data_IF_609246681570
#
_entry.id   IF_609246681570
#
_cell.length_a   1.000
_cell.length_b   1.000
_cell.length_c   1.000
_cell.angle_alpha   90.00
_cell.angle_beta   90.00
_cell.angle_gamma   90.00
#
_symmetry.space_group_name_H-M   'P 1'
#
loop_
_entity.id
_entity.type
_entity.pdbx_description
1 polymer ?
#
# COMPACT_ATOMS: atom_id res chain seq x y z
N UNK A 1 0.10 -3.63 -12.50
CA UNK A 1 0.97 -3.66 -11.18
C UNK A 1 0.98 -4.43 -10.20
N UNK A 2 2.28 -5.66 -9.95
CA UNK A 2 2.55 -6.41 -8.77
C UNK A 2 3.08 -5.44 -7.54
N UNK A 3 2.11 -6.01 -6.22
CA UNK A 3 2.77 -4.99 -4.81
C UNK A 3 3.23 -5.98 -3.90
N UNK A 4 4.45 -5.66 -3.67
CA UNK A 4 4.63 -6.67 -2.63
C UNK A 4 4.99 -5.74 -1.43
N UNK A 5 4.92 -6.31 -0.06
CA UNK A 5 4.56 -5.21 1.29
C UNK A 5 5.49 -6.17 2.17
N UNK A 6 6.84 -5.63 2.45
CA UNK A 6 7.47 -6.72 3.30
C UNK A 6 7.73 -5.81 4.19
N UNK A 7 6.93 -6.56 5.97
CA UNK A 7 6.70 -6.30 7.42
C UNK A 7 8.26 -6.69 7.81
N UNK A 8 9.34 -5.64 7.97
CA UNK A 8 10.40 -6.31 9.34
C UNK A 8 10.12 -6.02 10.45
N UNK A 9 10.28 -7.28 11.12
CA UNK A 9 9.80 -6.78 12.68
C UNK A 9 11.64 -6.10 13.39
N UNK A 10 11.86 -5.03 13.46
CA UNK A 10 13.16 -4.60 14.05
C UNK A 10 13.38 -4.44 15.23
N UNK A 11 12.18 -4.43 16.06
CA UNK A 11 12.12 -4.36 17.61
C UNK A 11 12.81 -5.72 18.32
N UNK A 12 12.53 -5.66 19.73
CA UNK A 12 12.90 -6.74 21.13
C UNK A 12 11.80 -7.60 21.26
N UNK A 13 10.78 -7.14 20.48
CA UNK A 13 9.64 -7.30 21.15
C UNK A 13 8.21 -8.13 19.55
N UNK A 14 7.42 -8.98 20.17
CA UNK A 14 6.62 -9.45 19.05
C UNK A 14 5.88 -7.96 19.13
N UNK A 15 5.51 -8.05 17.47
CA UNK A 15 4.49 -6.87 17.27
C UNK A 15 3.37 -7.66 16.41
N UNK A 16 2.07 -6.76 16.41
CA UNK A 16 0.94 -7.00 15.87
C UNK A 16 0.12 -7.87 17.19
N UNK A 17 -1.24 -8.45 16.11
CA UNK A 17 -1.00 -8.43 14.75
C UNK A 17 -1.66 -7.11 14.34
N UNK A 18 -1.66 -7.15 13.06
CA UNK A 18 -1.55 -5.81 12.01
C UNK A 18 -2.46 -5.95 10.67
N UNK A 19 -3.36 -4.99 10.31
CA UNK A 19 -4.41 -4.89 9.01
C UNK A 19 -3.21 -3.71 8.09
N UNK A 20 -3.05 -3.92 7.18
CA UNK A 20 -1.89 -3.40 5.89
C UNK A 20 -3.33 -2.77 4.84
N UNK A 21 -3.83 -1.36 4.94
CA UNK A 21 -4.76 -1.36 3.57
C UNK A 21 -3.62 -0.47 2.72
N UNK A 22 -4.05 -0.37 1.26
CA UNK A 22 -3.14 -0.20 0.39
C UNK A 22 -4.63 1.28 -0.12
N UNK A 23 -4.16 2.38 -0.15
CA UNK A 23 -5.26 3.54 -0.57
C UNK A 23 -4.91 3.87 -1.68
N UNK A 24 -5.29 3.96 -3.23
CA UNK A 24 -4.53 4.96 -4.12
C UNK A 24 -5.28 6.10 -4.38
N UNK A 25 -4.68 7.14 -4.54
CA UNK A 25 -5.01 8.77 -4.62
C UNK A 25 -4.44 9.27 -5.94
N UNK A 26 -4.86 10.77 -6.50
CA UNK A 26 -4.40 11.30 -6.92
C UNK A 26 -4.04 12.80 -6.76
N UNK A 27 -2.83 13.56 -6.56
CA UNK A 27 -2.86 14.53 -6.27
C UNK A 27 -2.67 15.64 -7.48
N UNK A 28 -4.19 16.68 -7.11
CA UNK A 28 -4.57 17.71 -8.11
C UNK A 28 -3.64 18.90 -7.39
N UNK A 29 -2.32 18.93 -8.08
CA UNK A 29 -1.34 19.88 -8.42
C UNK A 29 -1.25 20.91 -7.21
N UNK A 30 -2.33 21.01 -6.09
CA UNK A 30 -2.45 21.53 -4.42
C UNK A 30 -2.04 20.78 -3.05
N UNK A 31 -1.55 19.63 -3.22
CA UNK A 31 -1.83 18.55 -1.79
C UNK A 31 -3.12 18.18 -1.45
N UNK A 32 -3.97 18.47 -2.92
CA UNK A 32 -5.62 18.28 -2.56
C UNK A 32 -5.55 16.72 -3.58
N UNK A 33 -5.69 15.72 -2.28
CA UNK A 33 -5.74 14.04 -2.50
C UNK A 33 -6.84 13.95 -3.14
N UNK A 34 -7.16 13.28 -4.23
CA UNK A 34 -8.57 12.59 -4.93
C UNK A 34 -8.55 10.59 -3.97
N UNK A 35 -9.68 10.74 -3.71
CA UNK A 35 -9.40 8.60 -3.26
C UNK A 35 -10.64 8.44 -3.84
N UNK A 36 -11.34 9.32 -4.75
CA UNK A 36 -12.22 8.51 -5.88
C UNK A 36 -11.95 8.05 -6.83
N UNK A 37 -11.42 7.04 -7.12
CA UNK A 37 -10.43 6.62 -8.41
C UNK A 37 -11.66 5.23 -8.98
N UNK A 38 -12.61 5.46 -8.86
CA UNK A 38 -13.68 4.96 -9.39
C UNK A 38 -13.56 5.02 -10.94
N UNK A 39 -13.24 3.54 -11.55
CA UNK A 39 -13.18 2.66 -13.00
C UNK A 39 -11.67 3.29 -13.04
N UNK A 40 -10.94 4.11 -12.66
CA UNK A 40 -9.22 4.72 -12.89
C UNK A 40 -8.32 3.44 -12.48
N UNK A 41 -8.72 3.11 -11.23
CA UNK A 41 -7.76 2.17 -10.64
C UNK A 41 -8.68 1.73 -9.50
N UNK A 42 -7.91 0.04 -10.06
CA UNK A 42 -9.07 -1.05 -9.19
C UNK A 42 -7.97 -2.25 -8.66
N UNK A 43 -8.53 -2.95 -7.70
CA UNK A 43 -7.44 -3.97 -7.00
C UNK A 43 -7.68 -5.42 -7.71
N UNK A 44 -6.75 -5.89 -7.90
CA UNK A 44 -7.27 -7.86 -7.68
C UNK A 44 -6.78 -8.11 -7.02
N UNK A 45 -8.32 -8.94 -5.86
CA UNK A 45 -8.42 -8.77 -4.87
C UNK A 45 -8.96 -7.60 -3.83
N UNK A 46 -8.13 -8.19 -2.11
CA UNK A 46 -8.52 -7.39 -1.32
C UNK A 46 -7.29 -5.99 -1.18
N UNK A 47 -7.70 -5.30 -0.95
CA UNK A 47 -6.99 -3.95 -0.86
C UNK A 47 -6.00 -3.84 0.97
N UNK A 48 -7.04 -4.76 1.86
CA UNK A 48 -6.23 -4.77 2.67
C UNK A 48 -6.21 -6.32 3.37
N UNK A 49 -4.85 -6.46 3.64
CA UNK A 49 -4.06 -7.79 4.19
C UNK A 49 -3.79 -8.08 5.64
N UNK A 50 -4.02 -9.08 5.78
CA UNK A 50 -4.11 -9.17 7.59
C UNK A 50 -2.69 -9.87 7.61
N UNK A 51 -1.90 -9.29 8.74
CA UNK A 51 -0.21 -9.58 8.79
C UNK A 51 -0.75 -9.62 10.70
N UNK A 52 -0.40 -11.19 10.90
CA UNK A 52 -0.03 -12.23 11.74
C UNK A 52 0.63 -11.71 13.27
N UNK A 53 1.31 -11.69 14.42
CA UNK A 53 1.98 -11.28 15.28
C UNK A 53 3.36 -11.66 14.65
N UNK A 54 4.13 -10.62 14.49
CA UNK A 54 5.90 -10.81 14.00
C UNK A 54 6.45 -10.68 15.13
N UNK A 55 7.76 -11.82 15.21
CA UNK A 55 8.56 -12.04 16.43
C UNK A 55 9.94 -11.41 15.79
N UNK A 56 10.28 -11.05 16.80
CA UNK A 56 11.73 -10.12 16.75
C UNK A 56 12.47 -10.68 15.65
N UNK A 57 12.99 -9.95 14.62
CA UNK A 57 14.32 -10.37 13.38
C UNK A 57 13.38 -10.68 12.02
N UNK A 58 12.54 -11.28 12.38
CA UNK A 58 11.14 -11.95 11.45
C UNK A 58 10.66 -10.89 10.75
N UNK A 59 10.62 -11.52 9.34
CA UNK A 59 9.21 -10.54 8.62
C UNK A 59 8.55 -11.23 8.03
N UNK A 60 7.47 -10.61 7.66
CA UNK A 60 6.08 -10.96 6.77
C UNK A 60 6.08 -10.18 5.73
N UNK A 61 5.45 -11.07 4.37
CA UNK A 61 5.30 -10.40 3.39
C UNK A 61 3.56 -10.25 2.62
N UNK A 62 3.17 -9.37 2.61
CA UNK A 62 2.04 -9.48 1.62
C UNK A 62 2.05 -9.06 0.07
N UNK A 63 1.45 -9.72 -0.51
CA UNK A 63 0.99 -9.33 -1.75
C UNK A 63 -0.09 -9.04 -2.72
N UNK A 64 -0.24 -7.67 -3.39
CA UNK A 64 -1.35 -7.49 -3.79
C UNK A 64 -1.32 -6.81 -5.21
N UNK A 65 -2.41 -6.86 -6.35
CA UNK A 65 -2.36 -6.54 -7.13
C UNK A 65 -2.99 -5.27 -7.79
N UNK A 66 -2.49 -4.43 -8.40
CA UNK A 66 -3.14 -2.65 -8.71
C UNK A 66 -3.29 -3.04 -10.11
N UNK A 67 -4.71 -2.95 -11.01
CA UNK A 67 -4.96 -2.44 -12.45
C UNK A 67 -5.17 -0.96 -12.52
N UNK A 68 -4.40 -0.17 -13.54
CA UNK A 68 -4.67 1.45 -13.90
C UNK A 68 -5.74 0.92 -15.40
N UNK A 69 -6.54 1.62 -15.11
CA UNK A 69 -7.13 1.46 -16.26
C UNK A 69 -7.59 2.54 -17.31
N UNK A 70 -6.26 3.85 -16.62
CA UNK A 70 -6.55 5.15 -17.66
C UNK A 70 -4.24 5.10 -16.87
N UNK A 71 -4.00 5.87 -18.19
CA UNK A 71 -2.27 6.64 -17.90
C UNK A 71 -3.17 7.87 -16.65
N UNK A 72 -1.64 8.29 -16.03
CA UNK A 72 -1.04 8.95 -15.18
C UNK A 72 -0.41 8.81 -14.05
N UNK A 73 -0.69 9.85 -13.43
CA UNK A 73 0.71 10.01 -12.06
C UNK A 73 -0.89 9.83 -11.00
N UNK A 74 -0.25 8.20 -10.17
CA UNK A 74 -1.11 8.26 -8.77
C UNK A 74 -0.26 8.02 -7.74
N UNK A 75 -0.77 7.49 -6.68
CA UNK A 75 -0.15 7.08 -5.28
C UNK A 75 -0.41 6.75 -4.79
N UNK A 76 0.54 5.84 -3.67
CA UNK A 76 -0.09 4.46 -2.82
C UNK A 76 0.30 5.24 -1.61
N UNK A 77 -1.16 5.32 -0.49
CA UNK A 77 -0.75 5.50 0.62
C UNK A 77 -0.52 3.84 1.94
N UNK A 78 0.19 3.49 2.19
CA UNK A 78 -0.17 2.40 2.99
C UNK A 78 -0.04 2.83 4.21
N UNK A 79 -1.63 1.87 4.76
CA UNK A 79 -1.91 2.00 5.83
C UNK A 79 -1.80 1.32 7.00
N UNK A 80 -1.26 1.34 7.76
CA UNK A 80 -0.86 0.23 9.20
C UNK A 80 -1.83 0.61 10.31
N UNK A 81 -2.46 -0.48 10.56
CA UNK A 81 -3.55 -0.88 12.00
C UNK A 81 -3.07 -1.85 12.89
N UNK A 82 -3.00 -1.61 13.88
CA UNK A 82 -2.51 -2.24 15.19
C UNK A 82 -3.54 -2.95 15.71
N UNK A 83 -4.31 -3.72 16.04
CA UNK A 83 -5.41 -4.56 16.52
C UNK A 83 -5.06 -4.78 18.17
N UNK A 84 -3.74 -5.02 18.55
CA UNK A 84 -3.82 -5.32 19.89
C UNK A 84 -3.76 -3.84 20.64
N UNK A 85 -4.89 -4.20 21.66
CA UNK A 85 -5.74 -3.28 22.43
C UNK A 85 -4.78 -3.32 23.78
N UNK A 86 -3.48 -3.53 24.12
CA UNK A 86 -2.83 -3.24 25.45
C UNK A 86 -1.47 -3.26 25.33
N UNK A 87 -0.84 -2.73 23.94
CA UNK A 87 0.13 -1.80 23.77
C UNK A 87 0.13 -1.13 22.32
N UNK A 88 -0.21 0.31 23.01
CA UNK A 88 -0.10 1.29 21.73
C UNK A 88 1.82 1.38 21.28
N UNK A 89 1.74 1.21 20.41
CA UNK A 89 2.94 1.19 19.63
C UNK A 89 2.78 2.53 18.90
N UNK A 90 4.10 3.59 18.94
CA UNK A 90 4.44 4.48 18.42
C UNK A 90 3.49 5.03 17.25
N UNK A 91 2.75 5.86 17.55
CA UNK A 91 1.48 6.27 15.84
C UNK A 91 2.77 7.06 14.87
N UNK A 92 4.11 7.47 15.14
CA UNK A 92 4.89 7.68 14.07
C UNK A 92 5.50 6.43 13.68
N UNK A 93 5.62 5.06 13.95
CA UNK A 93 5.62 3.25 12.82
C UNK A 93 4.72 3.08 12.03
N UNK A 94 3.21 4.22 11.97
CA UNK A 94 2.38 3.97 10.97
C UNK A 94 2.52 5.29 9.90
N UNK A 95 3.15 6.19 10.05
CA UNK A 95 3.51 7.49 9.09
C UNK A 95 4.74 6.58 8.48
N UNK A 96 3.88 6.34 7.16
CA UNK A 96 4.86 5.50 5.73
C UNK A 96 4.57 6.22 4.84
N UNK A 97 5.51 6.78 4.33
CA UNK A 97 5.42 7.44 2.67
C UNK A 97 4.68 7.14 1.62
N UNK A 98 4.28 7.68 0.84
CA UNK A 98 3.35 7.70 0.02
C UNK A 98 3.83 7.36 -1.41
N UNK A 99 3.83 6.03 -2.14
CA UNK A 99 4.18 5.75 -2.71
C UNK A 99 4.12 6.18 -4.80
N UNK A 100 4.46 6.93 -5.09
CA UNK A 100 4.20 7.49 -6.51
C UNK A 100 4.36 6.62 -7.43
N UNK A 101 3.47 6.53 -8.10
CA UNK A 101 3.31 5.58 -9.54
C UNK A 101 2.70 6.09 -10.62
N UNK A 102 3.75 6.11 -11.69
CA UNK A 102 2.91 6.35 -13.02
C UNK A 102 2.34 5.41 -13.81
N UNK A 103 1.24 5.33 -14.83
CA UNK A 103 0.31 4.41 -15.48
C UNK A 103 0.67 4.84 -16.79
N UNK A 104 1.73 4.76 -17.51
CA UNK A 104 1.89 4.94 -18.78
C UNK A 104 1.06 3.94 -20.14
N UNK A 105 0.95 4.54 -21.30
CA UNK A 105 0.22 3.60 -22.49
C UNK A 105 1.04 2.76 -22.39
N UNK A 106 1.12 1.60 -22.76
CA UNK A 106 1.48 0.82 -24.07
C UNK A 106 2.15 1.09 -25.41
N UNK A 107 2.75 1.75 -25.88
CA UNK A 107 2.81 2.16 -27.18
C UNK A 107 3.43 0.60 -27.54
N UNK A 108 2.65 -0.36 -28.79
CA UNK A 108 2.50 -1.34 -28.75
C UNK A 108 2.53 -0.82 -30.08
N UNK A 109 4.03 -0.65 -30.23
CA UNK A 109 5.21 -1.00 -31.56
C UNK A 109 4.38 -1.96 -32.72
N UNK A 110 3.48 -1.71 -33.30
CA UNK A 110 2.86 -1.93 -34.34
C UNK A 110 3.72 -1.86 -35.42
N UNK A 111 4.80 -2.43 -35.72
CA UNK A 111 6.10 -2.10 -36.65
C UNK A 111 5.09 -2.80 -38.22
N UNK A 112 4.50 -2.19 -39.01
CA UNK A 112 3.92 -2.39 -40.36
C UNK A 112 4.86 -2.42 -41.48
#
# INVERSE_FOLDING_TARGET
>A
MHLEVKLTNRSSSVVGPFALSVIPYQDYQNGVHNYDLKNIVTFVGSNTFFIGSVQPTEHSVCFGSLLFLYTGDFYLDIKFQDDNSGRELPLSWFCLPSVHVRAVDTVSETHF
#
